data_IF_749762734574
#
_entry.id   IF_749762734574
#
_cell.length_a   1.000
_cell.length_b   1.000
_cell.length_c   1.000
_cell.angle_alpha   90.00
_cell.angle_beta   90.00
_cell.angle_gamma   90.00
#
_symmetry.space_group_name_H-M   'P 1'
#
loop_
_entity.id
_entity.type
_entity.pdbx_description
1 polymer ?
#
# COMPACT_ATOMS: atom_id res chain seq x y z
N UNK A 1 11.04 1.03 1.13
CA UNK A 1 10.49 2.38 2.15
C UNK A 1 10.86 1.92 4.13
N UNK A 2 11.13 2.72 4.52
CA UNK A 2 10.94 2.00 5.89
C UNK A 2 9.88 2.39 6.19
N UNK A 3 9.33 2.42 7.52
CA UNK A 3 8.82 2.00 8.29
C UNK A 3 7.59 3.29 8.70
N UNK A 4 8.59 4.47 9.24
CA UNK A 4 8.65 5.86 9.23
C UNK A 4 7.93 6.72 7.85
N UNK A 5 9.03 6.56 6.92
CA UNK A 5 8.59 7.24 5.70
C UNK A 5 7.20 6.41 5.13
N UNK A 6 7.18 5.34 5.78
CA UNK A 6 5.30 4.81 5.28
C UNK A 6 4.59 5.96 6.05
N UNK A 7 4.33 5.72 6.78
CA UNK A 7 3.79 6.34 8.33
C UNK A 7 3.71 7.81 7.85
N UNK A 8 4.66 8.79 7.52
CA UNK A 8 4.69 10.03 6.62
C UNK A 8 3.97 10.30 5.94
N UNK A 9 4.06 9.48 4.44
CA UNK A 9 3.57 9.09 3.71
C UNK A 9 1.54 9.36 3.56
N UNK A 10 0.78 7.91 4.34
CA UNK A 10 -0.14 8.00 4.52
C UNK A 10 -0.96 9.28 4.71
N UNK A 11 -0.63 10.14 5.63
CA UNK A 11 -1.78 11.37 5.43
C UNK A 11 -2.01 11.83 4.03
N UNK A 12 -0.82 12.34 3.23
CA UNK A 12 -0.94 13.53 2.00
C UNK A 12 -1.82 11.69 1.14
N UNK A 13 -2.12 10.47 1.01
CA UNK A 13 -1.67 9.92 0.18
C UNK A 13 -3.88 9.81 0.36
N UNK A 14 -3.81 9.72 1.84
CA UNK A 14 -5.83 9.98 2.28
C UNK A 14 -5.96 11.58 1.88
N UNK A 15 -5.37 12.45 1.76
CA UNK A 15 -5.88 13.43 1.38
C UNK A 15 -6.19 14.00 -0.52
N UNK A 16 -5.11 12.78 -0.82
CA UNK A 16 -4.99 13.00 -2.91
C UNK A 16 -6.22 12.07 -3.03
N UNK A 17 -6.86 10.69 -2.14
CA UNK A 17 -7.89 9.88 -2.36
C UNK A 17 -9.60 10.66 -2.52
N UNK A 18 -9.77 11.32 -3.81
CA UNK A 18 -10.62 12.07 -3.72
C UNK A 18 -12.19 11.42 -3.47
N UNK A 19 -12.04 9.66 -3.83
CA UNK A 19 -13.46 8.90 -3.68
C UNK A 19 -13.06 7.69 -2.59
N UNK A 20 -14.04 7.22 -1.81
CA UNK A 20 -14.11 6.53 -0.84
C UNK A 20 -14.30 5.05 -1.53
N UNK A 21 -14.06 5.10 -2.98
CA UNK A 21 -14.05 3.76 -3.21
C UNK A 21 -12.88 2.41 -2.86
N UNK A 22 -12.20 2.63 -2.14
CA UNK A 22 -10.97 2.20 -1.52
C UNK A 22 -10.05 1.93 -1.95
N UNK A 23 -9.34 1.29 -1.70
CA UNK A 23 -7.53 1.08 -2.54
C UNK A 23 -6.69 -0.09 -2.66
N UNK A 24 -5.59 -0.36 -3.62
CA UNK A 24 -5.41 -1.54 -3.89
C UNK A 24 -3.89 -1.73 -3.49
N UNK A 25 -3.16 -2.32 -2.82
CA UNK A 25 -1.97 -2.62 -1.98
C UNK A 25 -1.35 -3.71 -2.44
N UNK A 26 -0.06 -4.02 -3.24
CA UNK A 26 0.13 -4.97 -4.23
C UNK A 26 1.70 -5.68 -3.13
N UNK A 27 1.85 -6.26 -2.30
CA UNK A 27 2.89 -6.66 -1.75
C UNK A 27 3.49 -8.21 -2.06
N UNK A 28 5.25 -8.14 -2.53
CA UNK A 28 5.78 -9.21 -3.27
C UNK A 28 5.50 -10.65 -2.97
N UNK A 29 5.03 -11.80 -2.91
CA UNK A 29 4.93 -12.81 -2.95
C UNK A 29 5.86 -13.25 -2.01
N UNK A 30 6.96 -12.93 -2.81
CA UNK A 30 8.43 -13.62 -2.08
C UNK A 30 8.74 -13.45 -0.54
N UNK A 31 7.79 -12.35 0.29
CA UNK A 31 7.89 -12.01 0.91
C UNK A 31 7.12 -13.18 1.80
N UNK A 32 7.98 -14.07 3.19
CA UNK A 32 7.40 -15.02 3.60
C UNK A 32 6.49 -14.86 5.20
N UNK A 33 6.12 -13.49 4.74
CA UNK A 33 5.23 -12.56 6.12
C UNK A 33 4.09 -12.08 5.46
N UNK A 34 3.38 -12.09 3.92
CA UNK A 34 2.18 -11.86 3.47
C UNK A 34 1.85 -13.04 3.28
N UNK A 35 1.00 -13.62 4.65
CA UNK A 35 -0.15 -14.73 3.84
C UNK A 35 -1.45 -13.63 4.03
N UNK A 36 -2.42 -13.62 2.95
CA UNK A 36 -3.69 -13.61 2.95
C UNK A 36 -4.61 -13.66 4.37
N UNK A 37 -5.13 -12.64 4.98
CA UNK A 37 -5.77 -13.49 6.33
C UNK A 37 -4.94 -13.78 7.82
N UNK A 38 -3.77 -13.41 7.97
CA UNK A 38 -2.94 -13.82 8.94
C UNK A 38 -1.74 -12.29 8.97
N UNK A 39 -1.71 -11.98 8.13
CA UNK A 39 -0.58 -10.65 8.19
C UNK A 39 -1.33 -9.79 9.17
N UNK A 40 -0.74 -9.39 10.06
CA UNK A 40 -1.23 -8.23 11.00
C UNK A 40 -1.31 -6.53 10.24
N UNK A 41 -2.25 -5.92 10.75
CA UNK A 41 -2.65 -4.83 9.98
C UNK A 41 -3.37 -4.59 9.07
N UNK A 42 -3.97 -5.39 7.81
CA UNK A 42 -5.03 -5.44 7.55
C UNK A 42 -6.50 -6.41 7.92
N UNK A 43 -7.70 -5.39 8.19
CA UNK A 43 -8.97 -6.16 8.57
C UNK A 43 -9.64 -6.53 7.47
N UNK A 44 -9.79 -8.24 8.51
CA UNK A 44 -9.94 -9.78 7.26
C UNK A 44 -11.38 -9.44 6.02
N UNK A 45 -11.49 -8.42 6.21
CA UNK A 45 -13.00 -8.21 5.51
C UNK A 45 -13.10 -8.53 3.73
N UNK A 46 -11.91 -8.23 3.25
CA UNK A 46 -12.45 -7.83 1.85
C UNK A 46 -11.17 -8.46 0.94
N UNK A 47 -10.69 -9.27 1.25
CA UNK A 47 -9.11 -9.84 0.21
C UNK A 47 -9.99 -11.10 -0.45
N UNK A 48 -10.46 -10.63 -1.86
CA UNK A 48 -9.82 -11.73 -2.90
C UNK A 48 -8.76 -11.40 -3.52
N UNK A 49 -7.70 -12.15 -3.65
CA UNK A 49 -6.17 -11.73 -3.88
C UNK A 49 -6.36 -12.31 -5.23
N UNK A 50 -6.17 -11.14 -6.26
CA UNK A 50 -5.83 -10.88 -7.54
C UNK A 50 -4.42 -11.38 -7.23
N UNK A 51 -3.35 -12.22 -7.90
CA UNK A 51 -1.78 -11.93 -8.68
C UNK A 51 -1.60 -11.14 -9.89
N UNK A 52 -0.20 -10.04 -9.84
CA UNK A 52 -0.26 -9.60 -10.67
C UNK A 52 1.45 -9.26 -10.66
N UNK A 53 1.93 -9.65 -12.17
CA UNK A 53 3.31 -9.44 -12.19
C UNK A 53 3.64 -8.22 -12.42
N UNK A 54 4.61 -7.54 -11.61
CA UNK A 54 5.46 -6.46 -11.97
C UNK A 54 6.71 -6.77 -11.77
N UNK A 55 7.78 -6.04 -12.67
CA UNK A 55 9.08 -6.10 -12.42
C UNK A 55 9.72 -7.51 -12.69
N UNK A 56 8.78 -8.80 -13.14
CA UNK A 56 9.54 -9.81 -12.57
C UNK A 56 8.67 -10.31 -11.28
N UNK A 57 8.25 -9.77 -10.59
CA UNK A 57 8.04 -9.91 -9.25
C UNK A 57 6.48 -10.55 -9.48
N UNK A 58 5.92 -11.42 -8.44
CA UNK A 58 4.50 -11.46 -8.25
C UNK A 58 4.15 -10.92 -6.69
N UNK A 59 3.00 -10.32 -7.53
CA UNK A 59 2.39 -9.48 -6.29
C UNK A 59 0.96 -10.27 -5.92
N UNK A 60 0.76 -10.26 -4.74
CA UNK A 60 -0.16 -10.36 -4.38
C UNK A 60 -1.41 -8.89 -4.07
N UNK A 61 -2.52 -8.76 -4.68
CA UNK A 61 -3.06 -7.27 -4.42
C UNK A 61 -3.47 -7.77 -3.40
N UNK A 62 -4.00 -6.73 -2.58
CA UNK A 62 -5.53 -6.41 -1.66
C UNK A 62 -5.86 -5.41 -1.59
N UNK A 63 -7.26 -5.09 -1.31
CA UNK A 63 -8.14 -4.14 -1.04
C UNK A 63 -8.04 -4.03 0.05
N UNK A 64 -8.67 -2.56 0.44
CA UNK A 64 -8.80 -1.92 1.60
C UNK A 64 -9.25 -0.54 1.67
N UNK A 65 -9.33 0.27 2.52
CA UNK A 65 -9.44 1.84 3.01
C UNK A 65 -7.95 2.48 3.39
N UNK A 66 -7.32 3.48 2.89
CA UNK A 66 -6.56 3.97 3.00
C UNK A 66 -6.42 4.95 4.16
N UNK A 67 -7.65 5.26 4.73
CA UNK A 67 -7.89 6.03 5.47
C UNK A 67 -7.76 5.47 7.07
N UNK A 68 -8.28 4.09 7.03
CA UNK A 68 -8.21 3.07 8.04
C UNK A 68 -6.95 2.29 8.27
N UNK A 69 -5.86 2.15 7.17
CA UNK A 69 -4.63 2.14 7.21
C UNK A 69 -3.87 2.92 7.85
N UNK A 70 -4.28 4.41 7.62
CA UNK A 70 -3.42 5.44 7.80
C UNK A 70 -4.08 5.48 9.45
N UNK A 71 -4.85 5.51 9.89
CA UNK A 71 -5.30 5.71 11.61
C UNK A 71 -4.51 4.31 11.87
N UNK A 72 -4.28 3.47 11.75
CA UNK A 72 -3.65 2.49 12.23
C UNK A 72 -2.76 2.60 12.43
N UNK A 73 -1.67 2.77 11.68
CA UNK A 73 0.06 3.14 11.05
C UNK A 73 0.46 4.24 12.46
N UNK A 74 -0.82 5.19 12.48
CA UNK A 74 -0.30 6.33 13.21
C UNK A 74 -0.78 5.85 14.51
N UNK A 75 -1.46 5.37 14.83
CA UNK A 75 -1.28 4.51 16.16
C UNK A 75 -0.29 3.55 16.60
N UNK A 76 0.06 2.51 15.82
CA UNK A 76 1.21 1.64 15.96
C UNK A 76 1.68 1.69 14.58
N UNK A 77 2.81 2.39 14.17
CA UNK A 77 3.78 2.87 13.59
C UNK A 77 4.56 1.18 13.12
N UNK A 78 4.54 0.30 13.55
CA UNK A 78 5.35 -1.09 13.81
C UNK A 78 4.30 -1.90 13.50
N UNK A 79 2.99 -1.28 12.95
CA UNK A 79 1.92 -2.62 12.71
C UNK A 79 1.95 -3.20 11.34
N UNK A 80 2.80 -2.66 10.16
CA UNK A 80 3.16 -2.59 9.39
C UNK A 80 4.68 -2.89 9.11
N UNK A 81 4.73 -4.15 9.17
CA UNK A 81 6.45 -4.92 9.37
C UNK A 81 6.96 -4.52 8.15
N UNK A 82 6.54 -4.37 6.65
CA UNK A 82 6.89 -4.10 5.18
C UNK A 82 5.71 -3.59 4.88
N UNK A 83 5.87 -1.85 4.18
CA UNK A 83 4.78 -1.35 3.51
C UNK A 83 4.39 -2.43 1.98
N UNK A 84 3.52 -1.98 1.64
CA UNK A 84 3.18 -2.82 0.42
C UNK A 84 4.09 -2.61 -0.65
N UNK A 85 4.68 -2.73 -1.42
CA UNK A 85 5.80 -2.88 -2.88
C UNK A 85 4.95 -1.80 -4.05
N UNK A 86 3.32 -1.77 -4.23
CA UNK A 86 2.46 -0.69 -5.08
C UNK A 86 1.44 -0.20 -4.60
N UNK A 87 1.37 0.67 -4.37
CA UNK A 87 -0.93 0.80 -4.07
C UNK A 87 -0.78 2.52 -4.91
N UNK A 88 -2.77 2.75 -5.10
CA UNK A 88 -3.13 3.37 -5.95
C UNK A 88 -4.67 3.27 -5.17
N UNK A 89 -5.24 4.14 -5.22
CA UNK A 89 -6.50 4.12 -5.09
C UNK A 89 -7.39 3.52 -6.24
N UNK A 90 -8.65 3.24 -6.49
CA UNK A 90 -9.60 2.36 -7.52
C UNK A 90 -9.48 3.15 -8.82
N UNK A 91 -9.54 4.46 -8.15
CA UNK A 91 -10.11 5.84 -9.28
C UNK A 91 -8.44 6.37 -9.68
N UNK A 92 -7.83 5.25 -9.32
CA UNK A 92 -6.46 5.93 -10.24
C UNK A 92 -5.71 7.47 -9.90
N UNK A 93 -6.38 8.06 -8.99
CA UNK A 93 -5.53 9.50 -8.77
C UNK A 93 -3.87 9.67 -8.31
N UNK A 94 -3.46 8.93 -7.92
CA UNK A 94 -2.18 8.92 -7.61
C UNK A 94 -1.36 7.00 -7.73
N UNK A 95 -0.27 6.80 -7.86
CA UNK A 95 0.48 5.55 -7.94
C UNK A 95 1.40 5.96 -6.79
N UNK A 96 1.89 4.55 -5.88
CA UNK A 96 3.37 4.34 -5.59
C UNK A 96 3.73 3.02 -5.90
N UNK A 97 5.09 3.60 -5.88
CA UNK A 97 6.15 1.97 -5.92
C UNK A 97 7.08 2.52 -5.41
N UNK A 98 7.48 1.24 -4.25
CA UNK A 98 8.57 1.20 -3.37
C UNK A 98 9.41 0.16 -4.46
N UNK A 99 10.67 0.10 -4.77
CA UNK A 99 11.02 -0.81 -5.54
C UNK A 99 12.86 -0.71 -4.21
N UNK A 100 12.85 -2.22 -3.98
CA UNK A 100 14.24 -2.02 -3.29
C UNK A 100 15.70 -2.11 -4.40
N UNK A 101 15.29 -2.65 -5.69
CA UNK A 101 16.39 -3.01 -6.39
C UNK A 101 17.27 -1.37 -6.66
N UNK A 102 16.10 -0.44 -6.76
CA UNK A 102 16.49 1.11 -7.10
C UNK A 102 16.52 1.74 -5.90
N UNK A 103 16.56 1.12 -4.44
CA UNK A 103 16.64 1.98 -3.37
C UNK A 103 15.62 3.33 -3.41
N UNK A 104 14.27 3.12 -3.83
CA UNK A 104 13.74 4.46 -4.39
C UNK A 104 12.05 4.24 -3.90
N UNK A 105 11.12 5.33 -3.78
CA UNK A 105 10.22 5.62 -4.17
C UNK A 105 9.76 6.50 -4.80
N UNK A 106 8.80 5.92 -5.79
CA UNK A 106 8.15 6.64 -7.06
C UNK A 106 6.64 6.91 -6.43
N UNK A 107 6.56 8.24 -6.46
CA UNK A 107 5.40 8.66 -6.46
C UNK A 107 4.80 9.13 -7.54
N UNK A 108 3.64 8.79 -8.30
CA UNK A 108 2.86 9.56 -9.73
C UNK A 108 1.70 9.93 -9.11
N UNK A 109 1.06 10.86 -9.74
CA UNK A 109 -0.20 11.08 -9.84
C UNK A 109 -0.83 12.74 -10.02
N UNK A 110 -1.99 12.99 -10.43
CA UNK A 110 -2.30 14.40 -10.58
C UNK A 110 -1.97 15.44 -9.86
N UNK A 111 -1.38 16.83 -10.97
CA UNK A 111 -1.05 17.92 -10.07
C UNK A 111 -1.13 18.49 -9.15
N UNK A 112 -1.54 17.49 -8.04
CA UNK A 112 -1.67 18.22 -6.58
C UNK A 112 -0.79 16.93 -5.43
N UNK A 113 0.20 16.30 -5.99
CA UNK A 113 1.09 15.64 -5.23
C UNK A 113 2.44 16.23 -4.99
N UNK A 114 2.81 17.58 -5.24
CA UNK A 114 4.12 18.57 -5.33
C UNK A 114 3.92 19.33 -4.15
#
# INVERSE_FOLDING_TARGET
MDPVSFAALLPLLVEATQRADGSVFGFWSGHNDVRPRQSGGFTQGEFDPARHVLAGRELILLQGDISALADQVTQHPNSVARPPTVMWPRHRSWHVLSDIDFDSTIIGGGSGLW
#
